data_IF_588790057932
#
_entry.id   IF_588790057932
#
_cell.length_a   1.000
_cell.length_b   1.000
_cell.length_c   1.000
_cell.angle_alpha   90.00
_cell.angle_beta   90.00
_cell.angle_gamma   90.00
#
_symmetry.space_group_name_H-M   'P 1'
#
loop_
_entity.id
_entity.type
_entity.pdbx_description
1 polymer ?
#
# COMPACT_ATOMS: atom_id res chain seq x y z
N UNK A 1 5.17 14.42 -14.01
CA UNK A 1 5.11 15.27 -14.03
C UNK A 1 5.03 16.72 -15.41
N UNK A 2 6.38 17.08 -16.01
CA UNK A 2 6.60 17.24 -16.96
C UNK A 2 5.47 17.60 -18.23
N UNK A 3 5.00 16.08 -18.28
CA UNK A 3 3.82 16.06 -19.35
C UNK A 3 2.46 15.77 -19.20
N UNK A 4 2.18 15.66 -17.89
CA UNK A 4 0.94 16.17 -17.42
C UNK A 4 0.57 17.92 -17.62
N UNK A 5 1.78 18.73 -17.01
CA UNK A 5 1.58 20.06 -17.24
C UNK A 5 1.48 20.59 -18.07
N UNK A 6 2.59 19.91 -18.95
CA UNK A 6 2.13 20.61 -20.65
C UNK A 6 0.90 20.26 -21.70
N UNK A 7 0.14 19.06 -20.89
CA UNK A 7 -0.49 18.36 -21.83
C UNK A 7 -2.10 18.86 -21.08
N UNK A 8 -2.12 18.83 -19.79
CA UNK A 8 -3.42 19.29 -18.76
C UNK A 8 -3.29 20.56 -18.47
N UNK A 9 -2.33 21.26 -18.30
CA UNK A 9 -1.70 22.42 -17.10
C UNK A 9 -1.87 22.27 -16.10
N UNK A 10 -0.98 23.48 -15.22
CA UNK A 10 -1.07 23.19 -13.74
C UNK A 10 -1.65 23.14 -12.89
N UNK A 11 -3.07 23.47 -13.20
CA UNK A 11 -4.24 23.22 -12.11
C UNK A 11 -4.39 21.62 -12.08
N UNK A 12 -4.59 21.27 -12.88
CA UNK A 12 -5.11 19.88 -13.17
C UNK A 12 -4.25 19.06 -12.55
N UNK A 13 -2.68 19.14 -12.68
CA UNK A 13 -1.59 18.58 -11.97
C UNK A 13 -1.98 18.87 -10.33
N UNK A 14 -2.32 20.05 -10.05
CA UNK A 14 -2.29 20.16 -8.80
C UNK A 14 -3.08 18.73 -8.18
N UNK A 15 -4.47 18.94 -9.17
CA UNK A 15 -5.91 17.91 -8.70
C UNK A 15 -5.05 16.73 -8.48
N UNK A 16 -4.37 16.17 -9.32
CA UNK A 16 -3.50 14.90 -9.65
C UNK A 16 -2.75 14.24 -8.58
N UNK A 17 -1.43 15.48 -8.25
CA UNK A 17 -0.58 15.35 -7.06
C UNK A 17 -1.54 14.98 -5.48
N UNK A 18 -2.45 15.85 -5.34
CA UNK A 18 -3.26 16.14 -4.09
C UNK A 18 -3.93 14.40 -3.81
N UNK A 19 -4.46 14.04 -5.01
CA UNK A 19 -5.43 12.86 -5.04
C UNK A 19 -3.95 11.56 -4.94
N UNK A 20 -2.90 11.49 -5.21
CA UNK A 20 -1.81 10.82 -5.13
C UNK A 20 -1.08 11.10 -3.55
N UNK A 21 -1.21 12.19 -3.50
CA UNK A 21 -0.97 12.13 -2.04
C UNK A 21 -1.60 11.86 -0.98
N UNK A 22 -3.10 11.43 -1.46
CA UNK A 22 -3.90 11.25 -0.21
C UNK A 22 -3.96 9.95 -0.26
N UNK A 23 -3.63 8.98 -1.37
CA UNK A 23 -3.97 7.66 -2.02
C UNK A 23 -2.31 6.55 -1.56
N UNK A 24 -1.50 7.67 -1.63
CA UNK A 24 -0.01 6.71 -1.47
C UNK A 24 0.82 6.76 -0.21
N UNK A 25 -0.08 7.35 0.85
CA UNK A 25 0.63 6.99 2.16
C UNK A 25 0.80 5.63 2.59
N UNK A 26 -0.35 4.22 2.20
CA UNK A 26 -0.27 3.56 2.65
C UNK A 26 1.04 2.44 2.01
N UNK A 27 1.18 3.04 0.94
CA UNK A 27 2.33 2.75 -0.28
C UNK A 27 3.80 2.64 0.30
N UNK A 28 3.68 4.11 0.21
CA UNK A 28 4.73 4.63 1.25
C UNK A 28 5.60 4.26 2.32
N UNK A 29 4.52 4.32 3.41
CA UNK A 29 4.73 4.01 4.76
C UNK A 29 5.22 2.57 4.93
N UNK A 30 4.57 1.19 4.45
CA UNK A 30 4.58 0.24 4.36
C UNK A 30 5.42 -0.43 3.70
N UNK A 31 6.04 0.39 2.42
CA UNK A 31 7.37 -0.24 1.84
C UNK A 31 8.59 0.27 1.94
N UNK A 32 8.42 1.38 2.95
CA UNK A 32 9.75 1.94 3.85
C UNK A 32 10.57 0.73 4.88
N UNK A 33 9.16 0.59 5.72
CA UNK A 33 10.26 -0.32 6.54
C UNK A 33 10.04 -1.68 6.16
N UNK A 34 9.06 -2.32 5.28
CA UNK A 34 9.48 -3.92 4.82
C UNK A 34 10.59 -4.21 4.19
N UNK A 35 11.22 -3.41 3.05
CA UNK A 35 12.66 -3.62 2.24
C UNK A 35 13.97 -3.63 2.88
N UNK A 36 13.77 -2.73 4.25
CA UNK A 36 14.62 -2.85 4.98
C UNK A 36 15.08 -4.50 6.20
N UNK A 37 13.86 -4.65 6.61
CA UNK A 37 14.17 -6.12 7.21
C UNK A 37 13.86 -7.34 6.03
N UNK A 38 13.12 -7.56 5.42
CA UNK A 38 12.95 -8.71 4.20
C UNK A 38 14.32 -8.75 3.45
N UNK A 39 14.44 -7.70 2.99
CA UNK A 39 15.77 -7.88 2.22
C UNK A 39 16.83 -8.95 2.30
N UNK A 40 17.85 -8.64 3.85
CA UNK A 40 18.63 -9.32 4.39
C UNK A 40 18.34 -10.73 4.68
N UNK A 41 17.00 -10.67 5.57
CA UNK A 41 16.28 -11.76 5.47
C UNK A 41 16.11 -13.04 4.46
N UNK A 42 15.85 -12.63 3.38
CA UNK A 42 15.56 -13.48 1.82
C UNK A 42 17.39 -14.10 1.51
N UNK A 43 18.18 -12.84 1.50
CA UNK A 43 19.46 -12.83 1.04
C UNK A 43 19.98 -13.84 1.97
N UNK A 44 19.66 -14.45 3.18
CA UNK A 44 20.45 -15.24 4.35
C UNK A 44 19.34 -16.59 4.10
N UNK A 45 18.52 -16.99 2.96
CA UNK A 45 17.57 -17.91 2.87
C UNK A 45 17.51 -18.49 1.59
N UNK A 46 18.62 -17.72 0.48
CA UNK A 46 18.48 -18.16 -1.11
C UNK A 46 17.75 -19.57 -1.22
N UNK A 47 18.99 -19.90 -0.39
CA UNK A 47 19.00 -22.17 -0.89
C UNK A 47 17.58 -22.73 -0.62
N UNK A 48 16.95 -21.89 0.84
CA UNK A 48 15.61 -22.98 1.11
C UNK A 48 14.54 -22.10 0.35
N UNK A 49 13.97 -22.43 -0.67
CA UNK A 49 12.78 -21.95 -1.22
C UNK A 49 11.31 -22.15 -0.14
N UNK A 50 11.00 -22.93 0.88
CA UNK A 50 10.31 -22.91 1.59
C UNK A 50 10.42 -21.71 2.24
N UNK A 51 11.39 -21.30 2.87
CA UNK A 51 11.62 -20.55 4.17
C UNK A 51 11.45 -19.03 3.64
N UNK A 52 11.61 -18.98 2.02
CA UNK A 52 11.42 -17.67 1.32
C UNK A 52 9.75 -17.45 1.20
N UNK A 53 9.12 -18.92 0.69
CA UNK A 53 7.91 -18.96 0.12
C UNK A 53 6.84 -18.44 1.68
N UNK A 54 7.37 -19.13 2.70
CA UNK A 54 7.26 -18.77 4.32
C UNK A 54 7.19 -17.18 4.61
N UNK A 55 8.49 -16.38 4.29
CA UNK A 55 8.66 -15.41 4.27
C UNK A 55 8.03 -14.15 3.95
N UNK A 56 7.80 -14.54 2.14
CA UNK A 56 6.54 -14.08 1.54
C UNK A 56 5.14 -13.63 1.69
N UNK A 57 5.04 -15.14 1.50
CA UNK A 57 3.02 -15.03 2.34
C UNK A 57 3.31 -14.38 3.66
N UNK A 58 3.61 -14.10 4.68
CA UNK A 58 3.91 -13.80 5.99
C UNK A 58 3.74 -12.34 5.87
N UNK A 59 4.68 -11.45 5.22
CA UNK A 59 4.62 -10.00 4.63
C UNK A 59 3.65 -9.70 3.78
N UNK A 60 3.43 -10.90 3.01
CA UNK A 60 2.07 -10.16 2.47
C UNK A 60 0.48 -10.10 2.83
N UNK A 61 0.68 -10.87 3.84
CA UNK A 61 -0.50 -11.09 5.23
C UNK A 61 -0.69 -9.81 6.32
N UNK A 62 0.92 -9.64 6.61
CA UNK A 62 1.13 -8.51 7.51
C UNK A 62 0.85 -7.05 6.35
N UNK A 63 0.86 -7.14 5.18
CA UNK A 63 0.51 -5.71 4.22
C UNK A 63 -0.61 -5.52 4.52
N UNK A 64 -1.03 -6.52 3.56
CA UNK A 64 -3.12 -7.02 3.69
C UNK A 64 -3.62 -6.12 4.67
N UNK A 65 -2.94 -6.67 5.82
CA UNK A 65 -3.93 -5.85 6.91
C UNK A 65 -3.86 -4.48 7.12
N UNK A 66 -2.71 -3.59 6.89
CA UNK A 66 -3.14 -2.37 6.33
C UNK A 66 -3.33 -1.84 5.55
N UNK A 67 -3.01 -2.21 4.21
CA UNK A 67 -3.46 -1.83 2.81
C UNK A 67 -4.80 -1.69 2.25
N UNK A 68 -5.20 -3.24 2.76
CA UNK A 68 -6.97 -3.11 1.70
C UNK A 68 -7.93 -2.36 2.77
N UNK A 69 -7.97 -2.35 4.09
CA UNK A 69 -8.80 -1.36 5.06
C UNK A 69 -8.27 0.14 4.96
N UNK A 70 -7.09 0.16 4.60
CA UNK A 70 -6.86 1.75 4.27
C UNK A 70 -7.44 2.49 3.16
N UNK A 71 -7.67 1.55 1.80
CA UNK A 71 -8.08 1.30 0.37
C UNK A 71 -9.14 1.82 -0.14
N UNK A 72 -9.86 0.83 0.88
CA UNK A 72 -11.43 0.85 0.74
C UNK A 72 -12.09 1.98 1.83
N UNK A 73 -11.22 1.96 3.10
CA UNK A 73 -11.67 3.22 3.94
C UNK A 73 -11.65 4.47 3.21
N UNK A 74 -9.96 5.12 2.89
CA UNK A 74 -10.29 5.95 1.87
C UNK A 74 -10.72 6.39 0.67
N UNK A 75 -11.77 5.25 0.08
CA UNK A 75 -12.79 5.29 -0.68
C UNK A 75 -13.83 6.00 -0.53
N UNK A 76 -14.74 5.08 0.97
CA UNK A 76 -15.69 5.32 1.63
C UNK A 76 -15.64 7.03 1.99
N UNK A 77 -14.49 7.35 2.42
CA UNK A 77 -14.59 8.95 3.34
C UNK A 77 -14.20 9.97 2.59
N UNK A 78 -13.55 9.25 1.45
CA UNK A 78 -12.85 10.33 0.69
C UNK A 78 -13.47 11.83 0.05
N UNK A 79 -15.16 12.04 0.41
CA UNK A 79 -16.05 13.34 0.19
C UNK A 79 -15.83 14.08 1.24
N UNK A 80 -16.06 13.01 2.18
CA UNK A 80 -16.22 13.66 3.44
C UNK A 80 -14.25 14.37 4.01
N UNK A 81 -13.42 13.75 3.83
CA UNK A 81 -12.08 14.37 4.05
C UNK A 81 -11.76 15.38 2.97
N UNK A 82 -12.12 15.22 1.37
CA UNK A 82 -11.84 16.36 0.96
C UNK A 82 -12.81 17.94 1.12
N UNK A 83 -14.02 17.72 1.52
CA UNK A 83 -14.95 18.85 2.25
C UNK A 83 -13.94 19.06 3.50
N UNK A 84 -13.85 18.31 4.57
CA UNK A 84 -13.30 18.62 5.63
C UNK A 84 -11.76 19.49 5.56
N UNK A 85 -10.97 18.87 4.57
CA UNK A 85 -9.73 19.49 4.84
C UNK A 85 -9.20 20.62 3.64
N UNK A 86 -10.44 20.45 2.64
CA UNK A 86 -9.58 21.06 1.44
C UNK A 86 -10.86 22.25 0.66
N UNK A 87 -12.12 21.99 1.38
CA UNK A 87 -13.21 22.39 0.98
C UNK A 87 -14.06 22.36 -0.60
N UNK A 88 -15.13 22.38 -0.61
CA UNK A 88 -16.32 22.12 -1.52
C UNK A 88 -15.52 22.18 -3.22
N UNK A 89 -14.74 23.24 -3.28
CA UNK A 89 -13.97 23.78 -4.87
C UNK A 89 -13.00 22.07 -5.22
N UNK A 90 -12.40 21.43 -4.33
CA UNK A 90 -11.97 20.48 -4.64
C UNK A 90 -12.62 18.93 -4.58
N UNK A 91 -13.89 19.32 -4.46
CA UNK A 91 -14.74 17.68 -5.09
C UNK A 91 -14.48 17.16 -5.94
N UNK A 92 -14.15 17.85 -7.11
CA UNK A 92 -13.82 16.96 -8.09
C UNK A 92 -12.74 15.96 -8.24
N UNK A 93 -11.77 16.58 -7.24
CA UNK A 93 -11.06 15.16 -7.02
C UNK A 93 -11.47 14.04 -6.42
N UNK A 94 -12.67 13.66 -5.64
CA UNK A 94 -13.08 12.80 -5.29
C UNK A 94 -13.07 11.59 -5.74
N UNK A 95 -13.60 11.80 -7.07
CA UNK A 95 -13.17 10.40 -8.04
C UNK A 95 -11.66 9.90 -8.49
N UNK A 96 -11.40 10.96 -8.30
CA UNK A 96 -9.88 10.55 -8.74
C UNK A 96 -9.17 9.73 -7.31
N UNK A 97 -9.38 10.21 -6.18
CA UNK A 97 -9.06 9.76 -5.20
C UNK A 97 -9.35 8.01 -4.99
N UNK A 98 -10.91 7.34 -5.22
CA UNK A 98 -11.26 6.65 -5.30
C UNK A 98 -10.70 5.38 -6.07
N UNK A 99 -10.43 5.98 -7.38
CA UNK A 99 -9.70 5.27 -8.56
C UNK A 99 -8.42 5.02 -8.28
N UNK A 100 -7.74 6.18 -8.29
CA UNK A 100 -6.22 5.78 -7.67
C UNK A 100 -5.76 5.02 -6.41
N UNK A 101 -6.88 5.07 -5.30
CA UNK A 101 -6.97 4.49 -3.92
C UNK A 101 -6.96 2.68 -4.66
N UNK A 102 -7.43 2.53 -5.32
CA UNK A 102 -7.53 1.00 -6.03
C UNK A 102 -6.43 0.28 -6.62
N UNK A 103 -5.67 1.70 -7.28
CA UNK A 103 -4.23 1.24 -7.89
C UNK A 103 -3.23 1.15 -7.16
N UNK A 104 -3.43 1.63 -6.05
CA UNK A 104 -2.21 1.61 -5.19
C UNK A 104 -2.27 0.32 -4.04
N UNK A 105 -3.53 0.12 -4.35
CA UNK A 105 -3.47 -1.54 -3.43
C UNK A 105 -2.23 -2.51 -3.88
N UNK A 106 -2.40 -2.38 -5.21
CA UNK A 106 -1.16 -3.59 -5.77
C UNK A 106 -0.34 -3.36 -5.02
N UNK A 107 0.37 -2.32 -4.90
CA UNK A 107 1.92 -2.23 -4.74
C UNK A 107 2.46 -2.74 -3.45
N UNK A 108 1.69 -2.67 -2.21
CA UNK A 108 1.93 -2.68 -0.75
C UNK A 108 1.21 -4.57 -1.15
N UNK A 109 0.80 -5.32 -1.70
CA UNK A 109 0.86 -6.58 -2.04
C UNK A 109 1.92 -7.18 -2.73
N UNK A 110 2.18 -6.75 -3.45
CA UNK A 110 3.88 -7.13 -4.13
C UNK A 110 4.97 -6.78 -3.60
N UNK A 111 4.96 -5.91 -2.15
CA UNK A 111 6.22 -5.05 -2.01
C UNK A 111 7.34 -5.51 -1.19
N UNK A 112 7.10 -6.82 -1.08
CA UNK A 112 8.57 -7.79 -1.12
C UNK A 112 9.00 -8.82 -2.37
N UNK A 113 8.11 -8.67 -3.54
CA UNK A 113 8.59 -9.21 -4.29
C UNK A 113 9.86 -9.06 -5.08
N UNK A 114 10.56 -7.38 -4.61
CA UNK A 114 11.72 -7.07 -5.17
C UNK A 114 13.24 -7.68 -4.10
N UNK A 115 12.68 -8.01 -2.98
CA UNK A 115 13.78 -8.59 -1.97
C UNK A 115 13.80 -10.16 -2.25
N UNK A 116 12.51 -10.62 -3.00
CA UNK A 116 12.57 -12.36 -3.25
C UNK A 116 13.43 -12.08 -4.66
N UNK A 117 13.16 -11.57 -5.37
CA UNK A 117 14.47 -11.16 -6.82
C UNK A 117 15.87 -11.06 -6.53
N UNK A 118 16.02 -10.08 -5.49
CA UNK A 118 17.37 -9.72 -4.96
C UNK A 118 18.02 -10.72 -3.89
N UNK A 119 16.99 -11.64 -3.51
CA UNK A 119 17.67 -12.52 -2.69
C UNK A 119 17.66 -14.11 -3.36
N UNK A 120 17.33 -13.96 -4.40
CA UNK A 120 17.48 -15.43 -5.42
C UNK A 120 17.95 -15.07 -6.92
N UNK A 121 19.46 -14.03 -7.00
CA UNK A 121 19.47 -13.62 -7.59
C UNK A 121 19.57 -13.83 -8.98
N UNK A 122 18.08 -13.15 -9.01
CA UNK A 122 17.32 -13.01 -9.73
C UNK A 122 16.87 -11.40 -10.13
N UNK A 123 17.69 -10.11 -9.70
CA UNK A 123 17.67 -9.06 -9.95
C UNK A 123 16.75 -8.46 -11.13
N UNK A 124 17.36 -9.14 -12.57
CA UNK A 124 16.97 -8.61 -13.50
C UNK A 124 15.73 -9.06 -13.69
N UNK A 125 14.36 -9.78 -13.40
CA UNK A 125 13.07 -9.82 -12.89
C UNK A 125 12.58 -8.35 -12.70
N UNK A 126 12.82 -8.04 -11.50
CA UNK A 126 12.69 -6.67 -11.01
C UNK A 126 13.31 -5.76 -11.94
N UNK A 127 14.51 -5.81 -12.58
CA UNK A 127 14.52 -4.50 -13.41
C UNK A 127 13.91 -4.65 -14.88
N UNK A 128 13.57 -5.48 -15.07
CA UNK A 128 12.28 -5.65 -16.57
C UNK A 128 10.70 -5.53 -16.11
N UNK A 129 10.46 -5.50 -15.14
CA UNK A 129 9.19 -5.23 -14.08
C UNK A 129 9.17 -3.90 -14.14
N UNK A 130 10.19 -3.34 -13.91
CA UNK A 130 10.48 -1.92 -14.07
C UNK A 130 10.50 -1.23 -15.24
N UNK A 131 11.30 -1.53 -15.86
CA UNK A 131 11.08 -1.03 -17.52
C UNK A 131 9.85 -1.52 -18.04
N UNK A 132 9.16 -2.46 -18.13
CA UNK A 132 7.97 -2.38 -18.64
C UNK A 132 6.48 -2.17 -17.98
N UNK A 133 6.78 -1.72 -16.43
CA UNK A 133 5.91 -0.19 -16.01
C UNK A 133 6.23 0.89 -16.48
N UNK A 134 7.36 1.12 -16.70
CA UNK A 134 7.46 2.69 -16.95
C UNK A 134 6.81 2.85 -18.63
N UNK A 135 7.16 1.97 -19.53
CA UNK A 135 7.22 2.23 -21.24
C UNK A 135 5.63 2.17 -21.03
N UNK A 136 4.96 0.88 -20.50
CA UNK A 136 3.41 0.81 -20.31
C UNK A 136 2.94 2.17 -20.08
N UNK A 137 3.37 2.27 -18.76
CA UNK A 137 2.34 3.70 -18.35
C UNK A 137 2.52 4.84 -19.02
N UNK A 138 3.59 4.98 -19.50
CA UNK A 138 3.77 6.46 -20.05
C UNK A 138 3.10 6.10 -21.23
N UNK A 139 3.07 5.16 -22.55
CA UNK A 139 1.96 4.64 -23.37
C UNK A 139 1.00 4.83 -23.24
N UNK A 140 0.40 4.08 -22.07
CA UNK A 140 -1.33 4.49 -21.37
C UNK A 140 -1.50 5.53 -21.21
N UNK A 141 -0.87 6.58 -20.50
CA UNK A 141 -0.47 7.84 -19.81
C UNK A 141 -1.06 8.90 -21.04
N UNK A 142 0.07 8.75 -22.26
CA UNK A 142 -0.14 9.54 -23.14
C UNK A 142 -1.54 9.73 -24.08
N UNK A 143 -1.48 8.17 -24.22
CA UNK A 143 -2.39 7.70 -25.13
C UNK A 143 -3.90 7.59 -24.20
N UNK A 144 -4.35 7.28 -23.24
CA UNK A 144 -5.61 7.84 -22.01
C UNK A 144 -5.95 9.41 -21.72
N UNK A 145 -4.94 9.99 -21.58
CA UNK A 145 -4.82 11.61 -21.79
C UNK A 145 -5.15 12.53 -22.60
N UNK A 146 -5.07 12.06 -24.06
CA UNK A 146 -5.43 12.47 -24.77
C UNK A 146 -6.94 12.44 -25.04
N UNK A 147 -7.45 11.34 -24.88
CA UNK A 147 -8.69 10.89 -25.62
C UNK A 147 -9.27 11.83 -23.76
N UNK A 148 -9.44 11.31 -22.31
CA UNK A 148 -10.17 11.34 -21.59
C UNK A 148 -9.01 12.41 -20.55
N UNK A 149 -8.39 13.34 -20.80
CA UNK A 149 -7.76 14.36 -19.92
C UNK A 149 -7.10 13.27 -18.79
N UNK A 150 -7.86 14.41 -17.51
CA UNK A 150 -7.29 13.53 -16.15
C UNK A 150 -7.66 12.85 -15.94
N UNK A 151 -8.64 11.88 -15.88
CA UNK A 151 -9.55 10.37 -15.84
C UNK A 151 -8.84 9.90 -16.63
N UNK A 152 -7.94 10.01 -17.51
CA UNK A 152 -7.79 9.17 -18.44
C UNK A 152 -6.20 8.98 -18.12
N UNK A 153 -5.35 9.66 -17.40
CA UNK A 153 -4.44 9.94 -16.65
C UNK A 153 -4.23 8.74 -15.41
N UNK A 154 -5.53 9.07 -14.24
CA UNK A 154 -5.55 7.85 -13.31
C UNK A 154 -5.70 6.71 -13.66
N UNK A 155 -6.72 6.57 -14.86
CA UNK A 155 -6.92 5.06 -15.40
C UNK A 155 -5.67 3.83 -15.93
N UNK A 156 -4.70 4.72 -16.48
CA UNK A 156 -3.13 4.47 -17.55
C UNK A 156 -2.29 4.20 -16.25
N UNK A 157 -2.61 4.59 -14.53
CA UNK A 157 -1.89 3.63 -13.69
C UNK A 157 -2.45 2.57 -13.14
N UNK A 158 -3.69 2.95 -13.19
CA UNK A 158 -4.37 1.25 -12.50
C UNK A 158 -4.63 0.03 -13.92
N UNK A 159 -4.67 0.40 -14.87
CA UNK A 159 -4.52 -0.33 -16.06
C UNK A 159 -3.35 -1.16 -15.89
N UNK A 160 -2.22 -0.20 -15.63
CA UNK A 160 -0.31 -0.85 -15.53
C UNK A 160 -0.22 -1.80 -14.67
N UNK A 161 -0.91 -1.33 -13.19
CA UNK A 161 -0.99 -1.81 -12.52
C UNK A 161 -1.44 -3.60 -12.59
N UNK A 162 -2.46 -3.88 -13.14
CA UNK A 162 -3.93 -4.76 -13.12
C UNK A 162 -2.74 -5.61 -13.92
N UNK A 163 -2.50 -5.03 -15.61
CA UNK A 163 -1.66 -6.09 -16.13
C UNK A 163 -0.53 -6.26 -15.30
N UNK A 164 0.56 -5.54 -14.59
CA UNK A 164 1.67 -5.95 -13.96
C UNK A 164 1.91 -6.77 -12.91
N UNK A 165 0.46 -6.85 -11.84
CA UNK A 165 0.45 -7.52 -11.03
C UNK A 165 0.18 -9.04 -11.09
N UNK A 166 -0.57 -9.30 -11.81
CA UNK A 166 -0.67 -11.01 -12.28
C UNK A 166 0.89 -11.46 -12.78
N UNK A 167 1.63 -10.65 -13.73
CA UNK A 167 2.88 -11.20 -14.18
C UNK A 167 4.01 -10.90 -12.89
N UNK A 168 4.13 -10.17 -11.92
CA UNK A 168 4.61 -9.68 -10.84
C UNK A 168 4.43 -11.35 -10.10
N UNK A 169 3.02 -11.64 -9.39
CA UNK A 169 2.96 -12.59 -8.92
C UNK A 169 3.15 -13.77 -9.46
N UNK A 170 3.28 -13.96 -10.82
CA UNK A 170 3.39 -15.24 -11.64
C UNK A 170 4.63 -15.36 -10.75
N UNK A 171 5.83 -14.50 -11.57
CA UNK A 171 7.29 -14.70 -11.31
C UNK A 171 7.80 -14.96 -9.96
N UNK A 172 7.13 -14.48 -8.99
CA UNK A 172 7.72 -14.46 -7.69
C UNK A 172 7.08 -15.61 -7.28
N UNK A 173 5.78 -16.40 -7.70
CA UNK A 173 5.20 -17.64 -7.74
C UNK A 173 6.52 -19.20 -8.26
N UNK A 174 7.07 -18.56 -9.27
CA UNK A 174 7.85 -19.42 -9.82
C UNK A 174 9.23 -19.61 -9.09
N UNK A 175 9.70 -18.27 -8.40
CA UNK A 175 10.85 -18.54 -7.58
C UNK A 175 10.47 -19.20 -6.64
N UNK A 176 9.64 -18.62 -5.31
CA UNK A 176 9.29 -19.03 -4.60
C UNK A 176 8.22 -20.25 -4.52
N UNK A 177 8.10 -21.11 -5.32
CA UNK A 177 7.02 -22.67 -5.52
C UNK A 177 6.02 -22.52 -4.53
N UNK A 178 4.73 -21.48 -4.59
CA UNK A 178 3.66 -21.59 -3.46
C UNK A 178 2.77 -21.27 -4.56
N UNK A 179 1.16 -21.79 -4.13
CA UNK A 179 -0.02 -22.35 -4.86
C UNK A 179 -0.70 -20.65 -4.71
N UNK A 180 -1.17 -20.02 -5.77
CA UNK A 180 -1.80 -18.99 -5.84
C UNK A 180 -2.96 -18.81 -4.67
N UNK A 181 -3.48 -19.99 -4.12
CA UNK A 181 -4.57 -19.87 -3.42
C UNK A 181 -4.32 -19.57 -1.74
N UNK A 182 -2.86 -19.73 -1.91
CA UNK A 182 -1.66 -20.25 -0.60
C UNK A 182 -1.64 -18.24 -0.46
N UNK A 183 -1.53 -17.69 -1.66
CA UNK A 183 -1.52 -16.45 -1.36
C UNK A 183 -2.59 -15.37 -1.17
N UNK A 184 -3.96 -16.30 -1.97
CA UNK A 184 -5.12 -15.68 -1.77
C UNK A 184 -5.42 -15.59 -0.13
N UNK A 185 -5.48 -16.88 0.29
CA UNK A 185 -5.70 -16.91 1.43
C UNK A 185 -5.13 -16.46 2.76
N UNK A 186 -4.38 -15.76 2.47
CA UNK A 186 -3.45 -14.97 3.34
C UNK A 186 -4.30 -13.49 3.16
N UNK A 187 -4.43 -13.13 2.36
CA UNK A 187 -5.70 -11.81 2.17
C UNK A 187 -7.09 -12.09 2.95
N UNK A 188 -7.36 -13.35 2.66
CA UNK A 188 -8.90 -13.46 3.03
C UNK A 188 -9.27 -12.93 4.85
N UNK A 189 -8.40 -13.16 5.80
CA UNK A 189 -8.80 -12.38 6.69
C UNK A 189 -8.62 -10.78 6.81
N UNK A 190 -8.07 -9.80 6.47
CA UNK A 190 -7.79 -8.92 5.48
C UNK A 190 -9.46 -8.32 5.23
N UNK A 191 -9.86 -8.79 4.32
CA UNK A 191 -10.36 -8.71 3.17
C UNK A 191 -12.13 -8.96 3.88
N UNK A 192 -11.99 -9.78 4.63
CA UNK A 192 -13.37 -9.83 5.28
C UNK A 192 -13.58 -8.92 6.67
N UNK A 193 -12.39 -8.10 7.34
CA UNK A 193 -12.81 -7.84 8.17
C UNK A 193 -13.09 -6.33 7.88
N UNK A 194 -12.40 -6.28 6.69
CA UNK A 194 -12.73 -5.00 5.51
C UNK A 194 -14.21 -4.98 5.22
N UNK A 195 -14.68 -5.79 4.75
CA UNK A 195 -15.92 -5.76 4.52
C UNK A 195 -17.22 -5.36 5.89
N UNK A 196 -16.31 -6.26 6.88
CA UNK A 196 -17.61 -5.61 7.71
C UNK A 196 -17.35 -4.06 8.22
N UNK A 197 -15.95 -3.78 8.31
CA UNK A 197 -15.65 -2.18 8.27
C UNK A 197 -15.97 -1.22 7.82
N UNK A 198 -16.51 -2.00 6.29
CA UNK A 198 -17.15 -1.14 5.48
C UNK A 198 -18.34 -0.91 5.43
N UNK A 199 -19.36 -2.00 6.04
CA UNK A 199 -20.73 -2.14 6.80
C UNK A 199 -20.99 -1.15 7.79
N UNK A 200 -20.25 -1.31 8.56
CA UNK A 200 -20.01 -0.24 10.22
C UNK A 200 -19.94 1.43 9.40
N UNK A 201 -18.84 1.63 8.51
CA UNK A 201 -19.19 3.10 8.10
C UNK A 201 -19.80 3.48 7.33
N UNK A 202 -20.84 2.65 6.82
CA UNK A 202 -21.86 2.94 5.51
C UNK A 202 -23.25 2.96 6.61
N UNK A 203 -23.27 2.23 7.61
CA UNK A 203 -23.76 2.68 8.59
C UNK A 203 -23.95 3.93 9.30
N UNK A 204 -22.77 4.46 10.07
CA UNK A 204 -22.30 5.53 10.22
C UNK A 204 -23.11 6.54 9.82
N UNK A 205 -22.26 6.59 8.50
CA UNK A 205 -22.72 7.31 7.42
C UNK A 205 -24.12 7.92 7.31
N UNK A 206 -24.59 6.54 6.95
CA UNK A 206 -26.08 6.91 6.43
C UNK A 206 -26.95 6.99 7.99
N UNK A 207 -26.52 6.92 9.19
CA UNK A 207 -27.64 7.45 10.10
C UNK A 207 -27.02 9.01 10.34
N UNK A 208 -25.83 9.27 10.39
CA UNK A 208 -25.85 10.54 10.62
C UNK A 208 -26.20 11.72 9.39
N UNK A 209 -26.08 11.00 7.78
CA UNK A 209 -27.15 12.08 7.32
C UNK A 209 -28.24 12.22 6.92
N UNK A 210 -28.89 10.78 7.56
CA UNK A 210 -30.34 10.90 8.04
C UNK A 210 -30.72 12.13 8.86
N UNK A 211 -30.35 11.71 10.41
CA UNK A 211 -30.30 13.23 11.30
C UNK A 211 -29.92 14.40 10.43
N UNK A 212 -30.52 15.67 10.38
CA UNK A 212 -30.17 16.43 9.60
C UNK A 212 -29.81 17.42 10.33
N UNK A 213 -28.82 17.00 11.24
CA UNK A 213 -27.97 17.77 12.28
C UNK A 213 -26.71 17.95 11.40
N UNK A 214 -25.85 17.69 10.64
CA UNK A 214 -25.20 17.69 10.04
C UNK A 214 -25.26 17.95 8.74
N UNK A 215 -25.12 19.62 8.53
CA UNK A 215 -24.68 20.11 6.99
C UNK A 215 -23.14 20.00 6.84
N UNK A 216 -23.43 19.62 5.13
CA UNK A 216 -21.89 19.37 5.08
C UNK A 216 -20.80 20.56 5.12
N UNK A 217 -21.08 21.96 5.41
CA UNK A 217 -20.47 23.05 4.74
C UNK A 217 -19.90 23.86 6.10
N UNK A 218 -19.99 23.35 7.31
CA UNK A 218 -19.24 23.82 7.94
C UNK A 218 -17.45 23.50 8.74
N UNK A 219 -16.89 24.24 8.37
CA UNK A 219 -15.16 23.98 8.54
C UNK A 219 -14.51 22.99 10.12
N UNK A 220 -16.26 22.86 10.71
CA UNK A 220 -16.49 21.60 11.89
C UNK A 220 -16.21 20.24 11.60
N UNK A 221 -16.46 20.55 10.28
CA UNK A 221 -16.76 18.84 10.02
C UNK A 221 -15.78 18.05 9.76
N UNK A 222 -14.46 18.09 10.82
CA UNK A 222 -13.56 17.00 11.01
C UNK A 222 -14.33 15.67 11.57
N UNK A 223 -15.94 16.22 12.45
CA UNK A 223 -16.20 15.39 13.40
C UNK A 223 -16.77 14.14 12.42
N UNK A 224 -17.41 13.97 11.47
CA UNK A 224 -17.88 12.97 10.82
C UNK A 224 -16.50 12.15 10.04
N UNK A 225 -15.51 12.37 10.07
CA UNK A 225 -14.15 11.70 9.88
C UNK A 225 -13.83 10.73 11.23
N UNK A 226 -13.72 11.49 12.21
CA UNK A 226 -13.70 10.81 13.21
C UNK A 226 -14.59 10.08 13.80
N UNK A 227 -16.03 10.51 13.90
CA UNK A 227 -16.87 9.10 13.70
C UNK A 227 -16.66 7.78 12.88
N UNK A 228 -16.25 8.09 11.60
CA UNK A 228 -15.92 6.70 11.13
C UNK A 228 -14.56 6.30 11.48
N UNK A 229 -13.83 6.58 11.51
CA UNK A 229 -12.68 6.04 12.42
C UNK A 229 -13.04 5.15 13.58
N UNK A 230 -13.68 5.90 14.36
CA UNK A 230 -13.77 5.54 15.87
C UNK A 230 -14.60 4.16 15.95
N UNK A 231 -15.45 4.55 14.40
CA UNK A 231 -16.68 3.33 14.37
C UNK A 231 -15.92 2.18 13.67
N UNK A 232 -15.21 2.10 12.86
CA UNK A 232 -14.51 1.73 11.46
C UNK A 232 -13.35 0.75 12.02
N UNK A 233 -12.18 1.16 12.62
CA UNK A 233 -11.45 1.31 13.16
C UNK A 233 -11.60 -0.25 14.02
N UNK A 234 -12.07 0.17 15.28
CA UNK A 234 -12.54 -1.19 16.25
C UNK A 234 -13.32 -2.00 15.73
N UNK A 235 -14.60 -1.71 14.86
CA UNK A 235 -14.64 -2.91 14.22
C UNK A 235 -14.06 -3.38 13.33
N UNK A 236 -13.08 -3.12 12.49
CA UNK A 236 -11.92 -3.82 11.75
C UNK A 236 -11.32 -4.61 12.63
N UNK A 237 -10.44 -3.96 14.08
CA UNK A 237 -10.03 -4.55 14.45
C UNK A 237 -10.28 -5.97 15.18
N UNK A 238 -11.19 -5.73 15.85
CA UNK A 238 -12.42 -6.60 16.68
C UNK A 238 -12.81 -7.89 15.77
N UNK A 239 -12.80 -7.89 14.47
CA UNK A 239 -13.46 -8.86 13.53
C UNK A 239 -11.73 -9.41 12.82
N UNK A 240 -11.10 -8.99 13.11
CA UNK A 240 -9.33 -9.06 12.33
C UNK A 240 -8.93 -10.04 13.53
N UNK A 241 -9.21 -9.61 14.83
CA UNK A 241 -8.55 -10.37 16.10
C UNK A 241 -9.60 -11.94 16.21
N UNK A 242 -11.14 -11.50 15.71
CA UNK A 242 -11.43 -12.55 16.13
C UNK A 242 -11.20 -13.80 14.80
N UNK A 243 -10.80 -13.63 13.52
CA UNK A 243 -10.49 -14.20 12.65
C UNK A 243 -9.28 -14.88 12.63
N UNK A 244 -8.15 -14.19 13.10
CA UNK A 244 -6.58 -14.03 13.10
C UNK A 244 -5.79 -13.68 14.12
N UNK A 245 -6.35 -14.40 15.28
CA UNK A 245 -5.52 -14.41 16.80
C UNK A 245 -4.16 -14.70 16.50
N UNK A 246 -4.10 -15.31 15.58
CA UNK A 246 -2.29 -15.78 15.67
C UNK A 246 -1.66 -14.39 14.96
N UNK A 247 -1.77 -14.00 13.84
CA UNK A 247 -1.26 -12.84 13.40
C UNK A 247 -1.42 -11.81 14.42
N UNK A 248 -2.46 -11.36 15.20
CA UNK A 248 -2.51 -10.02 16.23
C UNK A 248 -1.25 -10.70 17.17
N UNK A 249 -1.29 -11.38 18.00
CA UNK A 249 -0.37 -12.16 18.69
C UNK A 249 1.22 -11.68 18.45
N UNK A 250 1.48 -12.12 17.06
CA UNK A 250 2.74 -12.31 16.53
C UNK A 250 2.80 -10.82 16.14
N UNK A 251 2.49 -10.21 15.72
CA UNK A 251 2.49 -8.42 15.22
C UNK A 251 2.86 -7.57 17.25
N UNK A 252 2.06 -8.27 17.72
CA UNK A 252 2.25 -7.46 19.00
C UNK A 252 3.91 -8.07 19.55
N UNK A 253 3.92 -8.96 19.09
CA UNK A 253 5.32 -10.06 19.71
C UNK A 253 6.72 -9.19 19.59
N UNK A 254 6.58 -9.17 17.65
CA UNK A 254 6.99 -8.15 17.17
C UNK A 254 7.87 -6.68 17.56
N UNK A 255 6.81 -6.07 18.02
CA UNK A 255 6.88 -4.88 18.25
C UNK A 255 7.02 -4.54 20.03
N UNK A 256 7.00 -5.44 20.68
CA UNK A 256 7.68 -6.08 22.52
C UNK A 256 9.38 -6.54 22.23
N UNK A 257 9.35 -7.10 21.57
CA UNK A 257 10.73 -7.12 20.93
C UNK A 257 11.47 -6.75 20.49
N UNK A 258 11.30 -5.22 19.64
CA UNK A 258 11.68 -3.98 18.95
C UNK A 258 12.10 -3.34 20.31
N UNK A 259 11.39 -3.19 21.27
CA UNK A 259 11.76 -2.83 22.57
C UNK A 259 12.67 -3.05 23.19
N UNK A 260 13.08 -4.31 23.68
CA UNK A 260 14.16 -4.94 24.41
C UNK A 260 15.40 -5.10 23.61
N UNK A 261 15.81 -5.02 22.85
CA UNK A 261 17.17 -5.16 21.92
C UNK A 261 17.70 -3.42 21.11
N UNK A 262 18.79 -2.94 21.77
CA UNK A 262 19.62 -1.82 21.25
C UNK A 262 20.64 -2.78 20.76
N UNK A 263 20.20 -2.25 19.57
CA UNK A 263 21.42 -2.90 18.50
C UNK A 263 22.90 -2.67 18.64
N UNK A 264 23.77 -4.13 19.34
CA UNK A 264 25.02 -3.61 20.20
C UNK A 264 25.77 -2.76 19.25
N UNK A 265 26.20 -1.51 19.65
CA UNK A 265 27.27 -0.75 18.66
C UNK A 265 28.69 -1.23 18.64
N UNK A 266 29.00 -2.19 19.29
CA UNK A 266 30.09 -3.01 18.92
C UNK A 266 30.51 -3.71 17.70
N UNK A 267 29.69 -4.15 16.55
CA UNK A 267 29.52 -4.46 15.50
C UNK A 267 29.67 -3.53 14.60
N UNK A 268 29.28 -2.59 14.78
CA UNK A 268 30.27 -1.23 13.56
C UNK A 268 31.37 -0.70 13.91
N UNK A 269 31.92 -1.18 15.32
CA UNK A 269 33.36 -0.63 14.77
C UNK A 269 34.25 -1.49 15.04
N UNK A 270 34.07 -2.81 14.83
CA UNK A 270 34.92 -4.05 14.68
C UNK A 270 35.10 -4.09 12.72
N UNK A 271 34.06 -3.58 12.11
CA UNK A 271 34.26 -3.39 11.05
C UNK A 271 34.28 -1.91 10.27
N UNK A 272 34.60 -1.10 11.36
CA UNK A 272 35.38 -0.20 11.09
C UNK A 272 37.22 -0.70 10.79
N UNK A 273 37.59 -1.25 11.85
CA UNK A 273 38.56 -1.66 12.41
C UNK A 273 38.90 -1.91 11.24
N UNK A 274 38.50 -3.37 10.77
CA UNK A 274 38.89 -4.64 9.29
C UNK A 274 38.92 -3.62 8.02
N UNK A 275 38.50 -2.71 7.71
CA UNK A 275 37.93 -1.55 6.84
C UNK A 275 39.46 -0.76 6.82
N UNK A 276 39.84 -0.25 8.21
CA UNK A 276 41.00 0.44 8.31
C UNK A 276 42.33 -0.57 8.11
N UNK A 277 42.16 -1.77 8.63
CA UNK A 277 43.77 -2.76 8.47
C UNK A 277 43.38 -3.37 6.71
N UNK A 278 43.09 -3.08 6.11
CA UNK A 278 43.04 -3.60 4.58
C UNK A 278 43.52 -2.80 3.99
N UNK A 279 43.43 -0.79 4.32
CA UNK A 279 43.62 0.05 3.66
C UNK A 279 45.45 0.38 3.69
N UNK A 280 45.66 -0.24 4.95
CA UNK A 280 47.09 0.30 5.71
C UNK A 280 47.99 -1.35 4.87
N UNK A 281 47.83 -1.85 4.73
CA UNK A 281 48.63 -3.09 3.93
C UNK A 281 48.24 -3.33 2.30
#
# INVERSE_FOLDING_TARGET
HFLITRMLGAAQLGFYILAQNITAFTNIQVMRHIGRVLFPAVASMQDDKEAIKRAFLKVSRFTSVIAIPYTFGIMIVAEDIVLAMYGEKWLSIVPLIQVLAVGQLFGPLMGCAGSVYLGCDKAYYGYRLTVARLVLNLILMVTLMNFYGLPGLVWSHIITQSILFPVNLYLVRRLAKFSLWSFVKQLLPAAFSTAVMIGVVLAVKWHLHSNSYWRPWDFHNILPCLAYAIAGLPAYLGTFFLIDRSTVKEAIGLILRKQKKPVPVKAAAENEKFVKNKANN
#
